data_IF_663707724737
#
_entry.id   IF_663707724737
#
_cell.length_a   1.000
_cell.length_b   1.000
_cell.length_c   1.000
_cell.angle_alpha   90.00
_cell.angle_beta   90.00
_cell.angle_gamma   90.00
#
_symmetry.space_group_name_H-M   'P 1'
#
loop_
_entity.id
_entity.type
_entity.pdbx_description
1 polymer ?
#
# COMPACT_ATOMS: atom_id res chain seq x y z
N UNK A 1 -23.93 2.18 7.99
CA UNK A 1 -23.48 3.48 6.48
C UNK A 1 -22.83 2.44 5.37
N UNK A 2 -23.19 1.94 4.57
CA UNK A 2 -21.93 1.35 3.59
C UNK A 2 -21.02 2.40 2.47
N UNK A 3 -19.88 1.69 2.65
CA UNK A 3 -18.68 2.63 1.86
C UNK A 3 -18.81 2.25 0.80
N UNK A 4 -18.35 3.18 0.07
CA UNK A 4 -17.89 3.48 -1.77
C UNK A 4 -16.69 2.89 -1.44
N UNK A 5 -16.52 1.64 -2.79
CA UNK A 5 -15.67 1.22 -3.43
C UNK A 5 -14.84 2.11 -4.36
N UNK A 6 -13.89 2.66 -4.67
CA UNK A 6 -13.15 3.95 -5.53
C UNK A 6 -12.36 3.36 -6.30
N UNK A 7 -11.76 2.34 -5.75
CA UNK A 7 -10.80 1.47 -6.75
C UNK A 7 -10.64 0.26 -6.62
N UNK A 8 -10.78 -1.20 -7.32
CA UNK A 8 -10.05 -2.49 -7.33
C UNK A 8 -9.41 -2.64 -8.10
N UNK A 9 -8.57 -3.57 -8.08
CA UNK A 9 -7.95 -4.27 -9.22
C UNK A 9 -6.73 -5.62 -8.86
N UNK A 10 -7.35 -6.67 -9.71
CA UNK A 10 -6.18 -8.01 -9.39
C UNK A 10 -4.86 -7.38 -10.31
N UNK A 11 -3.85 -7.66 -9.75
CA UNK A 11 -2.57 -7.15 -10.79
C UNK A 11 -1.56 -8.30 -10.08
N UNK A 12 -1.23 -8.97 -11.13
CA UNK A 12 0.04 -9.68 -10.46
C UNK A 12 -0.28 -10.90 -9.35
N UNK A 13 -1.30 -11.00 -8.87
CA UNK A 13 -1.71 -11.81 -8.12
C UNK A 13 -1.98 -11.65 -6.87
N UNK A 14 -1.99 -9.76 -6.90
CA UNK A 14 -2.38 -8.91 -5.87
C UNK A 14 -3.62 -7.94 -5.75
N UNK A 15 -4.60 -8.83 -4.82
CA UNK A 15 -5.66 -8.20 -4.73
C UNK A 15 -5.43 -6.40 -4.08
N UNK A 16 -6.06 -5.48 -5.14
CA UNK A 16 -5.76 -4.31 -3.83
C UNK A 16 -7.46 -3.77 -4.09
N UNK A 17 -8.01 -3.03 -2.91
CA UNK A 17 -8.98 -2.28 -2.69
C UNK A 17 -8.65 -1.17 -2.08
N UNK A 18 -9.98 0.08 -2.15
CA UNK A 18 -10.01 1.14 -1.27
C UNK A 18 -11.57 1.24 -1.04
N UNK A 19 -12.04 1.87 -0.10
CA UNK A 19 -13.47 2.04 0.09
C UNK A 19 -13.13 3.46 1.23
N UNK A 20 -14.66 4.31 1.32
CA UNK A 20 -14.74 5.53 1.50
C UNK A 20 -15.72 5.63 2.26
N UNK A 21 -15.52 6.04 3.45
CA UNK A 21 -17.34 5.74 3.99
C UNK A 21 -16.80 7.80 4.31
N UNK A 22 -16.47 9.17 3.51
CA UNK A 22 -16.53 10.04 3.85
C UNK A 22 -14.93 10.56 3.90
N UNK A 23 -14.85 11.78 3.59
CA UNK A 23 -13.58 12.66 3.16
C UNK A 23 -13.24 12.66 5.01
N UNK A 24 -12.07 12.60 4.71
CA UNK A 24 -10.52 12.78 3.73
C UNK A 24 -9.96 11.39 3.50
N UNK A 25 -9.98 10.48 4.39
CA UNK A 25 -9.21 9.09 3.73
C UNK A 25 -9.67 8.36 3.66
N UNK A 26 -9.13 7.36 2.58
CA UNK A 26 -9.58 6.20 1.59
C UNK A 26 -8.96 5.38 2.75
N UNK A 27 -9.58 4.24 3.20
CA UNK A 27 -9.04 3.09 4.04
C UNK A 27 -9.06 1.48 2.59
N UNK A 28 -8.06 1.10 2.49
CA UNK A 28 -7.51 -0.14 1.42
C UNK A 28 -6.88 -0.89 1.96
N UNK A 29 -6.58 -2.23 1.88
CA UNK A 29 -5.86 -3.40 1.72
C UNK A 29 -4.99 -3.65 0.28
N UNK A 30 -3.55 -3.91 0.33
CA UNK A 30 -3.34 -4.48 -0.54
C UNK A 30 -2.67 -6.13 -0.08
N UNK A 31 -3.10 -7.01 -0.94
CA UNK A 31 -3.31 -8.23 -0.22
C UNK A 31 -2.87 -9.57 -1.44
N UNK A 32 -1.50 -10.35 -0.98
CA UNK A 32 -1.19 -11.79 -1.76
C UNK A 32 -1.26 -13.27 -0.76
N UNK A 33 -1.03 -14.30 -1.68
CA UNK A 33 -0.40 -15.21 -0.82
C UNK A 33 1.34 -14.86 -1.53
N UNK A 34 2.22 -14.87 -0.28
CA UNK A 34 3.30 -15.11 -0.50
C UNK A 34 3.98 -15.55 -1.11
N UNK A 35 4.89 -15.90 -2.76
CA UNK A 35 4.92 -17.27 -3.17
C UNK A 35 6.66 -18.22 -2.43
N UNK A 36 7.18 -17.33 -1.87
CA UNK A 36 7.99 -18.24 -0.78
C UNK A 36 7.29 -18.34 0.20
N UNK A 37 7.01 -18.24 1.05
CA UNK A 37 6.64 -18.91 2.69
C UNK A 37 4.55 -19.26 2.60
N UNK A 38 4.18 -19.26 1.23
CA UNK A 38 2.83 -19.96 1.44
C UNK A 38 1.92 -19.11 2.27
N UNK A 39 2.16 -17.93 2.92
CA UNK A 39 1.81 -16.92 4.11
C UNK A 39 0.79 -15.63 3.41
N UNK A 40 0.33 -14.73 4.11
CA UNK A 40 -0.31 -13.68 3.68
C UNK A 40 0.46 -12.73 3.66
N UNK A 41 0.73 -12.00 2.91
CA UNK A 41 1.24 -10.42 2.41
C UNK A 41 0.10 -9.83 2.50
N UNK A 42 0.29 -8.83 3.71
CA UNK A 42 -0.81 -7.52 3.57
C UNK A 42 -0.18 -6.36 4.19
N UNK A 43 -1.35 -5.31 3.49
CA UNK A 43 -0.62 -4.07 4.03
C UNK A 43 -1.90 -4.02 3.65
N UNK A 44 -2.15 -3.09 5.05
CA UNK A 44 -3.38 -2.07 5.40
C UNK A 44 -3.28 -0.47 5.15
N UNK A 45 -3.65 -0.20 4.82
CA UNK A 45 -3.52 1.81 4.49
C UNK A 45 -4.95 2.53 4.74
N UNK A 46 -4.80 4.32 4.98
CA UNK A 46 -5.75 4.45 5.27
C UNK A 46 -5.39 6.21 5.03
N UNK A 47 -5.11 6.44 3.53
CA UNK A 47 -4.51 7.46 3.41
C UNK A 47 -5.46 8.48 2.31
N UNK A 48 -4.96 10.05 2.36
CA UNK A 48 -6.08 10.65 1.36
C UNK A 48 -6.22 10.51 -0.28
N UNK A 49 -4.69 10.21 -0.28
CA UNK A 49 -4.60 9.60 -1.99
C UNK A 49 -4.76 8.21 -2.40
N UNK A 50 -5.19 8.17 -3.70
CA UNK A 50 -4.83 6.64 -4.26
C UNK A 50 -3.95 6.17 -4.16
N UNK A 51 -3.45 4.76 -3.65
CA UNK A 51 -2.36 4.05 -3.82
C UNK A 51 -1.69 3.90 -5.82
N UNK A 52 -0.37 4.68 -5.63
CA UNK A 52 0.13 5.22 -7.11
C UNK A 52 0.97 3.70 -7.83
N UNK A 53 1.75 3.46 -6.82
CA UNK A 53 2.86 2.23 -7.12
C UNK A 53 3.06 1.34 -6.48
N UNK A 54 3.16 -0.30 -6.70
CA UNK A 54 3.48 -1.70 -6.06
C UNK A 54 4.22 -2.17 -6.42
N UNK A 55 4.95 -2.34 -5.36
CA UNK A 55 6.50 -3.05 -5.20
C UNK A 55 6.37 -4.61 -5.35
N UNK A 56 6.69 -5.21 -5.98
CA UNK A 56 6.58 -6.67 -5.71
C UNK A 56 7.97 -7.63 -5.58
N UNK A 57 8.39 -8.34 -4.57
CA UNK A 57 9.52 -9.32 -4.98
C UNK A 57 8.43 -10.81 -4.66
N UNK A 58 9.64 -11.72 -4.52
CA UNK A 58 8.69 -12.84 -4.15
C UNK A 58 8.63 -13.34 -2.69
N UNK A 59 9.07 -12.39 -1.67
CA UNK A 59 8.73 -12.06 -0.55
C UNK A 59 7.99 -11.04 0.04
N UNK A 60 8.16 -10.16 -0.24
CA UNK A 60 7.55 -9.02 -0.21
C UNK A 60 6.69 -8.18 -1.16
N UNK A 61 5.49 -7.46 -0.77
CA UNK A 61 5.17 -6.06 -1.10
C UNK A 61 5.62 -5.24 -0.47
N UNK A 62 5.61 -3.88 -1.24
CA UNK A 62 5.23 -1.96 -0.74
C UNK A 62 4.48 -1.16 -1.74
N UNK A 63 3.78 -0.31 -0.82
CA UNK A 63 3.10 0.26 -1.16
C UNK A 63 3.53 1.69 -1.32
N UNK A 64 3.53 2.25 -2.50
CA UNK A 64 3.50 3.69 -2.18
C UNK A 64 2.24 4.63 -2.58
N UNK A 65 2.47 5.48 -1.94
CA UNK A 65 1.13 6.32 -2.00
C UNK A 65 1.41 7.65 -2.16
N UNK A 66 0.60 8.62 -2.62
CA UNK A 66 1.25 10.02 -2.99
C UNK A 66 1.28 10.92 -1.28
N UNK A 67 1.81 11.16 -0.34
CA UNK A 67 1.36 11.85 0.57
C UNK A 67 0.69 13.23 0.59
N UNK A 68 -0.54 13.93 0.48
CA UNK A 68 -0.99 15.18 -0.09
C UNK A 68 -1.46 15.95 1.49
N UNK A 69 -0.76 15.10 1.94
CA UNK A 69 -1.18 15.58 3.99
C UNK A 69 0.17 16.23 4.09
N UNK A 70 -0.20 17.08 5.21
CA UNK A 70 0.75 18.06 6.25
C UNK A 70 1.17 16.53 7.46
N UNK A 71 0.76 16.29 7.69
CA UNK A 71 0.79 15.34 9.01
C UNK A 71 1.75 14.45 8.96
N UNK A 72 3.00 14.37 7.92
CA UNK A 72 4.02 13.65 8.10
C UNK A 72 4.87 14.49 6.65
N UNK A 73 6.07 14.63 7.11
CA UNK A 73 7.05 14.89 5.91
C UNK A 73 7.70 14.08 5.09
N UNK A 74 7.09 14.40 4.16
CA UNK A 74 7.52 13.26 2.94
C UNK A 74 6.54 13.86 1.72
N UNK A 75 7.31 13.34 0.28
CA UNK A 75 6.42 13.53 -1.06
C UNK A 75 5.30 12.21 -1.09
N UNK A 76 5.61 11.38 -0.23
CA UNK A 76 5.33 9.82 -0.51
C UNK A 76 4.82 9.08 0.91
N UNK A 77 4.03 8.51 1.41
CA UNK A 77 3.85 7.12 2.30
C UNK A 77 4.23 6.14 1.84
N UNK A 78 5.32 5.18 2.11
CA UNK A 78 5.77 4.11 2.03
C UNK A 78 5.44 3.07 2.81
N UNK A 79 4.54 2.13 2.63
CA UNK A 79 3.63 0.34 3.30
C UNK A 79 4.63 -0.49 2.77
N UNK A 80 5.17 -1.39 3.52
CA UNK A 80 5.92 -2.56 3.55
C UNK A 80 5.87 -3.70 4.44
N UNK A 81 4.94 -4.88 3.77
CA UNK A 81 4.84 -5.81 4.27
C UNK A 81 5.86 -6.57 5.56
N UNK A 82 6.40 -6.37 5.33
CA UNK A 82 7.63 -6.68 6.40
C UNK A 82 7.54 -6.10 7.38
N UNK A 83 7.60 -4.94 7.77
CA UNK A 83 7.31 -3.92 9.00
C UNK A 83 6.06 -4.87 9.85
N UNK A 84 6.33 -5.55 10.85
CA UNK A 84 5.73 -6.25 11.86
C UNK A 84 4.38 -5.42 11.97
N UNK A 85 3.00 -6.28 12.04
CA UNK A 85 1.51 -5.67 12.77
C UNK A 85 1.64 -4.94 13.81
N UNK A 86 2.76 -5.20 14.64
CA UNK A 86 3.13 -3.98 16.11
C UNK A 86 4.22 -3.05 15.73
N UNK A 87 4.26 -2.55 15.18
CA UNK A 87 5.49 -1.66 14.57
C UNK A 87 4.53 -0.55 13.77
N UNK A 88 4.06 0.03 14.99
CA UNK A 88 2.42 0.92 14.16
C UNK A 88 2.37 1.38 12.72
N UNK A 89 1.33 1.05 12.76
CA UNK A 89 0.39 1.07 11.52
C UNK A 89 1.00 2.43 10.62
N UNK A 90 1.70 3.24 10.95
CA UNK A 90 2.63 4.73 10.54
C UNK A 90 3.34 3.75 8.95
N UNK A 91 2.58 4.36 7.92
CA UNK A 91 3.82 4.50 6.93
C UNK A 91 5.17 4.86 7.08
N UNK A 92 6.14 4.82 6.26
CA UNK A 92 7.57 5.67 5.82
C UNK A 92 7.20 6.83 4.97
N UNK A 93 7.61 8.03 5.83
CA UNK A 93 7.34 9.01 4.57
C UNK A 93 8.61 9.28 4.29
N UNK A 94 8.62 9.47 2.86
CA UNK A 94 9.91 9.43 2.11
C UNK A 94 9.82 10.63 0.81
N UNK A 95 11.03 11.61 0.84
CA UNK A 95 10.82 12.16 -0.85
C UNK A 95 11.39 11.60 -1.95
N UNK A 96 11.55 10.47 -2.12
CA UNK A 96 12.21 9.22 -2.71
C UNK A 96 11.30 8.23 -2.98
N UNK A 97 10.81 7.83 -3.72
CA UNK A 97 10.24 6.48 -4.21
C UNK A 97 11.23 5.45 -3.59
N UNK A 98 10.32 3.65 -3.49
CA UNK A 98 11.22 2.69 -2.91
C UNK A 98 12.45 2.55 -4.21
N UNK A 99 13.60 1.99 -4.25
CA UNK A 99 14.50 1.74 -5.16
C UNK A 99 13.31 0.46 -5.98
N UNK A 100 13.99 0.21 -7.15
CA UNK A 100 13.14 -0.74 -8.28
C UNK A 100 13.75 -2.02 -7.83
N UNK A 101 15.40 -2.17 -7.65
CA UNK A 101 15.93 -3.57 -8.01
C UNK A 101 15.16 -4.48 -7.39
N UNK A 102 15.38 -5.63 -7.66
CA UNK A 102 14.58 -6.75 -6.75
C UNK A 102 13.39 -6.99 -6.98
N UNK A 103 12.50 -6.22 -7.74
CA UNK A 103 10.84 -5.10 -7.45
C UNK A 103 10.19 -5.79 -9.24
N UNK A 104 9.30 -5.87 -9.12
CA UNK A 104 8.27 -6.14 -10.32
C UNK A 104 7.83 -4.56 -9.72
N UNK A 105 7.74 -3.54 -10.48
CA UNK A 105 7.27 -2.28 -10.07
C UNK A 105 5.84 -2.41 -11.18
N UNK A 106 4.42 -2.14 -10.05
CA UNK A 106 3.27 -1.77 -10.79
C UNK A 106 3.01 -0.46 -10.85
N UNK A 107 2.28 0.50 -11.85
CA UNK A 107 1.20 1.17 -11.80
C UNK A 107 0.01 1.10 -11.56
N UNK A 108 -0.85 1.88 -10.42
CA UNK A 108 -2.35 1.20 -10.66
C UNK A 108 -3.08 2.16 -10.77
#
# INVERSE_FOLDING_TARGET
>A
MLGTLNYSACRHRVLIFDVSYGPPYRKGVAVRINASSGQIDRIDFAEKAKPKWLYLSKSQIKLAIPNIGIERKGKYLIYDSLTSADAELSPLASDTLPDRRGYTVLEL
#
